data_IF_761584712399
#
_entry.id   IF_761584712399
#
_cell.length_a   1.000
_cell.length_b   1.000
_cell.length_c   1.000
_cell.angle_alpha   90.00
_cell.angle_beta   90.00
_cell.angle_gamma   90.00
#
_symmetry.space_group_name_H-M   'P 1'
#
loop_
_entity.id
_entity.type
_entity.pdbx_description
1 polymer ?
#
# COMPACT_ATOMS: atom_id res chain seq x y z
N UNK A 1 -6.78 18.69 11.44
CA UNK A 1 -6.30 16.80 11.37
C UNK A 1 -6.71 16.12 12.61
N UNK A 2 -7.55 15.20 12.12
CA UNK A 2 -7.91 14.05 13.20
C UNK A 2 -7.13 12.61 13.48
N UNK A 3 -6.10 12.74 13.41
CA UNK A 3 -5.34 11.93 14.11
C UNK A 3 -5.25 10.61 13.68
N UNK A 4 -6.16 9.57 12.31
CA UNK A 4 -5.85 8.82 11.94
C UNK A 4 -5.24 8.27 11.40
N UNK A 5 -4.98 6.71 11.38
CA UNK A 5 -3.64 6.26 10.40
C UNK A 5 -4.88 5.75 9.00
N UNK A 6 -4.42 6.00 8.08
CA UNK A 6 -4.72 5.57 6.85
C UNK A 6 -3.92 4.44 5.39
N UNK A 7 -4.87 3.58 5.28
CA UNK A 7 -4.37 2.39 4.05
C UNK A 7 -5.09 3.19 3.09
N UNK A 8 -4.57 3.08 1.92
CA UNK A 8 -4.64 3.01 0.39
C UNK A 8 -3.70 1.98 -0.08
N UNK A 9 -4.88 1.09 -0.94
CA UNK A 9 -4.23 -0.19 -1.55
C UNK A 9 -4.74 -0.88 -2.85
N UNK A 10 -3.92 -1.38 -3.76
CA UNK A 10 -4.21 -1.81 -5.34
C UNK A 10 -4.18 -2.99 -5.69
N UNK A 11 -4.59 -3.83 -6.33
CA UNK A 11 -4.08 -5.09 -7.05
C UNK A 11 -3.56 -4.36 -8.45
N UNK A 12 -2.60 -5.04 -8.33
CA UNK A 12 -1.55 -4.57 -9.43
C UNK A 12 -1.89 -4.67 -11.18
N UNK A 13 -3.39 -5.68 -11.35
CA UNK A 13 -3.57 -5.84 -12.68
C UNK A 13 -5.35 -5.42 -12.63
N UNK A 14 -5.49 -4.51 -11.99
CA UNK A 14 -7.00 -3.82 -11.34
C UNK A 14 -6.58 -2.62 -12.43
N UNK A 15 -7.46 -2.79 -13.75
CA UNK A 15 -7.85 -2.16 -15.41
C UNK A 15 -8.62 -1.00 -15.08
N UNK A 16 -10.25 -1.06 -14.30
CA UNK A 16 -10.77 -0.06 -13.86
C UNK A 16 -10.39 0.87 -12.45
N UNK A 17 -9.27 0.52 -11.69
CA UNK A 17 -8.58 1.42 -10.74
C UNK A 17 -7.65 1.32 -10.85
N UNK A 18 -6.27 1.35 -11.74
CA UNK A 18 -5.29 1.11 -12.12
C UNK A 18 -4.12 1.98 -11.16
N UNK A 19 -3.31 0.94 -10.74
CA UNK A 19 -2.25 1.66 -9.94
C UNK A 19 -1.71 3.27 -9.91
N UNK A 20 -1.48 3.42 -11.40
CA UNK A 20 -0.92 5.31 -11.52
C UNK A 20 -2.21 5.74 -11.61
N UNK A 21 -3.27 5.38 -11.32
CA UNK A 21 -4.22 6.28 -11.43
C UNK A 21 -4.68 7.16 -10.35
N UNK A 22 -4.54 5.58 -9.34
CA UNK A 22 -4.53 6.14 -7.59
C UNK A 22 -3.36 6.72 -7.04
N UNK A 23 -1.87 6.57 -7.75
CA UNK A 23 -0.74 7.46 -7.39
C UNK A 23 -1.08 8.86 -7.84
N UNK A 24 -1.21 8.97 -9.05
CA UNK A 24 -1.42 10.31 -9.60
C UNK A 24 -2.40 10.97 -8.30
N UNK A 25 -3.42 10.28 -8.37
CA UNK A 25 -4.80 11.18 -7.51
C UNK A 25 -3.83 11.71 -6.13
N UNK A 26 -3.27 10.63 -5.62
CA UNK A 26 -2.89 10.75 -4.19
C UNK A 26 -1.63 11.98 -3.95
N UNK A 27 -0.94 11.95 -5.39
CA UNK A 27 0.04 12.87 -5.50
C UNK A 27 -0.20 14.03 -5.49
N UNK A 28 -1.58 14.47 -6.12
CA UNK A 28 -2.06 16.10 -5.99
C UNK A 28 -2.80 16.23 -5.06
N UNK A 29 -3.12 15.16 -4.02
CA UNK A 29 -3.76 15.98 -2.62
C UNK A 29 -2.67 16.92 -1.64
N UNK A 30 -3.39 17.47 -1.34
CA UNK A 30 -2.95 18.72 -0.62
C UNK A 30 -3.09 18.32 1.14
N UNK A 31 -2.41 17.79 1.46
CA UNK A 31 -2.12 17.06 2.97
C UNK A 31 -0.69 17.37 3.83
N UNK A 32 -0.68 16.89 5.33
CA UNK A 32 0.77 16.86 5.68
C UNK A 32 1.35 16.10 5.45
N UNK A 33 1.37 14.62 4.51
CA UNK A 33 1.94 13.98 4.30
C UNK A 33 2.29 14.03 2.84
N UNK A 34 1.91 14.54 1.67
CA UNK A 34 1.87 14.83 0.60
C UNK A 34 3.58 14.85 -0.14
N UNK A 35 4.26 15.62 0.61
CA UNK A 35 5.84 16.11 0.07
C UNK A 35 6.42 14.58 0.61
N UNK A 36 6.73 14.25 1.77
CA UNK A 36 7.26 12.81 2.11
C UNK A 36 6.78 11.83 1.20
N UNK A 37 5.33 11.49 1.04
CA UNK A 37 5.00 10.36 0.02
C UNK A 37 5.57 10.12 -1.18
N UNK A 38 5.87 11.90 -1.44
CA UNK A 38 6.54 12.19 -2.97
C UNK A 38 7.79 11.03 -3.25
N UNK A 39 8.24 11.85 -1.96
CA UNK A 39 9.82 11.31 -1.78
C UNK A 39 9.87 9.88 -1.16
N UNK A 40 9.38 9.09 -1.01
CA UNK A 40 9.32 8.01 -0.02
C UNK A 40 9.44 6.97 -0.83
N UNK A 41 10.63 6.02 -0.69
CA UNK A 41 11.00 4.98 -1.61
C UNK A 41 10.15 3.95 -1.60
N UNK A 42 9.68 3.74 -2.76
CA UNK A 42 8.62 2.09 -3.03
C UNK A 42 9.35 0.96 -2.66
N UNK A 43 9.08 0.28 -0.99
CA UNK A 43 9.92 -0.91 -0.48
C UNK A 43 9.24 -2.25 -0.72
N UNK A 44 9.98 -2.87 -1.19
CA UNK A 44 9.79 -4.55 -1.33
C UNK A 44 8.88 -4.77 -0.11
N UNK A 45 7.80 -5.52 -0.32
CA UNK A 45 7.63 -6.09 0.81
C UNK A 45 6.85 -7.97 0.38
N UNK A 46 7.16 -8.51 1.21
CA UNK A 46 6.66 -10.05 1.42
C UNK A 46 5.93 -10.69 2.97
N UNK A 47 4.98 -11.45 2.72
CA UNK A 47 4.25 -11.61 3.73
C UNK A 47 5.27 -12.51 5.01
N UNK A 48 6.16 -13.49 4.17
CA UNK A 48 7.52 -14.03 4.89
C UNK A 48 8.95 -14.32 4.03
N UNK A 49 10.21 -14.09 5.22
CA UNK A 49 11.33 -13.55 4.85
C UNK A 49 11.92 -14.17 3.27
N UNK A 50 11.04 -15.67 4.21
CA UNK A 50 11.47 -16.78 3.04
C UNK A 50 10.39 -17.22 2.20
N UNK A 51 9.36 -15.96 1.93
CA UNK A 51 8.86 -16.16 0.57
C UNK A 51 9.75 -15.98 -0.59
N UNK A 52 9.63 -17.02 -1.90
CA UNK A 52 10.24 -16.70 -2.67
C UNK A 52 9.90 -15.19 -4.04
N UNK A 53 8.31 -15.70 -3.42
CA UNK A 53 7.68 -14.68 -4.32
C UNK A 53 7.35 -13.25 -3.65
N UNK A 54 7.56 -12.03 -4.00
CA UNK A 54 7.12 -10.85 -3.52
C UNK A 54 5.55 -10.37 -3.26
N UNK A 55 5.25 -9.92 -2.55
CA UNK A 55 4.09 -9.69 -2.09
C UNK A 55 3.34 -8.65 -2.67
N UNK A 56 4.06 -7.42 -2.65
CA UNK A 56 4.03 -6.28 -3.14
C UNK A 56 5.09 -5.01 -3.16
N UNK A 57 4.70 -4.38 -2.77
CA UNK A 57 5.05 -2.86 -2.43
C UNK A 57 4.47 -1.76 -1.75
N UNK A 58 5.31 -1.17 -1.14
CA UNK A 58 4.71 -0.17 0.21
C UNK A 58 5.65 1.15 0.25
N UNK A 59 4.49 2.19 -0.01
CA UNK A 59 5.29 3.55 0.59
C UNK A 59 4.27 3.75 1.70
N UNK A 60 5.54 4.69 2.58
CA UNK A 60 4.98 5.25 3.86
C UNK A 60 4.83 6.65 3.75
N UNK A 61 4.25 7.62 4.73
CA UNK A 61 4.12 8.81 5.07
C UNK A 61 3.72 9.08 6.43
N UNK A 62 3.98 10.57 6.89
CA UNK A 62 3.48 11.07 8.06
C UNK A 62 3.40 10.07 9.15
N UNK A 63 5.18 10.18 9.10
CA UNK A 63 5.54 9.29 10.20
C UNK A 63 5.01 7.68 10.52
N UNK A 64 5.08 6.89 9.21
CA UNK A 64 3.90 5.84 9.63
C UNK A 64 2.75 5.73 9.66
N UNK A 65 1.78 6.87 9.41
CA UNK A 65 0.82 7.00 10.14
C UNK A 65 -0.37 6.45 8.30
N UNK A 66 0.57 6.77 7.11
CA UNK A 66 0.05 6.54 5.81
C UNK A 66 0.83 5.81 4.96
N UNK A 67 0.07 4.49 4.33
CA UNK A 67 0.21 3.35 3.96
C UNK A 67 -0.48 3.50 2.16
N UNK A 68 0.50 3.10 1.42
CA UNK A 68 0.32 3.00 -0.30
C UNK A 68 0.94 2.13 -0.48
N UNK A 69 -0.51 0.83 -0.81
CA UNK A 69 0.45 -0.45 -0.90
C UNK A 69 -0.46 -1.00 -2.51
N UNK A 70 0.58 -1.28 -3.26
CA UNK A 70 0.30 -2.06 -4.16
C UNK A 70 0.75 -3.76 -4.15
N UNK A 71 -0.44 -4.42 -4.25
CA UNK A 71 -0.41 -6.29 -4.61
C UNK A 71 -0.09 -6.48 -5.76
N UNK A 72 0.61 -7.53 -5.65
CA UNK A 72 0.84 -8.10 -6.97
C UNK A 72 0.16 -9.59 -6.82
N UNK A 73 -0.34 -9.68 -8.76
CA UNK A 73 -0.91 -10.98 -9.03
C UNK A 73 -2.44 -10.39 -8.46
N UNK A 74 -3.14 -9.97 -7.88
CA UNK A 74 -4.38 -9.35 -7.72
C UNK A 74 -4.88 -8.25 -8.34
N UNK A 75 -5.86 -8.47 -8.97
CA UNK A 75 -6.69 -7.17 -10.03
C UNK A 75 -7.73 -6.52 -8.69
N UNK A 76 -8.91 -6.24 -9.44
CA UNK A 76 -9.75 -5.45 -8.37
C UNK A 76 -10.15 -5.60 -7.05
N UNK A 77 -10.64 -7.27 -6.41
CA UNK A 77 -10.81 -7.89 -5.51
C UNK A 77 -9.41 -8.68 -4.85
N UNK A 78 -8.60 -7.34 -4.04
CA UNK A 78 -7.45 -7.68 -3.67
C UNK A 78 -7.64 -9.11 -2.54
N UNK A 79 -8.78 -8.81 -1.86
CA UNK A 79 -8.51 -10.14 -0.88
C UNK A 79 -9.10 -11.25 -1.54
N UNK A 80 -9.96 -11.50 -2.58
CA UNK A 80 -10.20 -12.49 -3.25
C UNK A 80 -9.08 -13.07 -3.83
N UNK A 81 -8.09 -12.42 -4.54
CA UNK A 81 -7.13 -12.54 -5.56
C UNK A 81 -5.91 -13.35 -4.45
N UNK A 82 -5.41 -12.00 -3.62
CA UNK A 82 -4.41 -12.68 -2.43
C UNK A 82 -4.70 -12.17 -1.35
N UNK A 83 -5.33 -13.54 -1.02
CA UNK A 83 -5.98 -13.51 0.56
C UNK A 83 -5.14 -13.31 1.51
N UNK A 84 -3.46 -14.37 1.41
CA UNK A 84 -2.66 -14.17 2.25
C UNK A 84 -1.82 -13.08 1.99
N UNK A 85 -1.46 -12.18 1.14
CA UNK A 85 -1.21 -10.88 1.42
C UNK A 85 -1.80 -9.98 1.77
N UNK A 86 -3.20 -10.07 1.49
CA UNK A 86 -4.03 -8.69 1.61
C UNK A 86 -4.06 -9.31 3.66
N UNK A 87 -4.77 -10.61 4.20
CA UNK A 87 -4.56 -10.53 5.93
C UNK A 87 -3.16 -9.98 6.64
N UNK A 88 -1.97 -10.58 5.47
CA UNK A 88 -1.16 -9.67 6.39
C UNK A 88 -0.76 -8.12 6.32
N UNK A 89 -0.93 -7.72 5.37
CA UNK A 89 -1.16 -6.04 5.08
C UNK A 89 -2.00 -5.64 6.32
N UNK A 90 -3.09 -6.23 6.45
CA UNK A 90 -3.95 -5.29 7.25
C UNK A 90 -4.17 -5.36 8.51
N UNK A 91 -3.18 -6.85 9.16
CA UNK A 91 -2.25 -6.98 10.59
C UNK A 91 -1.48 -6.05 10.53
N UNK A 92 -0.20 -5.79 9.47
CA UNK A 92 0.44 -4.74 9.93
C UNK A 92 0.10 -3.44 9.74
N UNK A 93 -0.77 -3.01 9.03
CA UNK A 93 -1.33 -1.90 9.05
C UNK A 93 -2.20 -1.49 11.02
N UNK A 94 -2.83 -2.65 11.00
CA UNK A 94 -3.13 -2.50 12.67
C UNK A 94 -2.45 -2.13 13.54
N UNK A 95 -1.06 -3.24 13.67
CA UNK A 95 0.31 -2.90 14.52
C UNK A 95 1.12 -1.60 14.04
N UNK A 96 0.62 -1.30 13.03
CA UNK A 96 1.14 0.23 12.77
C UNK A 96 3.07 -0.36 12.40
N UNK A 97 2.89 -1.13 12.06
CA UNK A 97 4.55 -1.86 11.17
C UNK A 97 4.40 -2.11 9.62
N UNK A 98 4.77 -1.09 8.84
CA UNK A 98 4.92 -1.73 7.58
C UNK A 98 5.56 -2.59 6.80
N UNK A 99 6.68 -3.03 7.72
CA UNK A 99 7.88 -3.79 7.15
C UNK A 99 8.01 -4.94 8.16
#
# INVERSE_FOLDING_TARGET
NANYSVMIYNGQLDIIIAVPLTMEWISQLTWIGTDELRQAPRSVWKVADADREIAGYIKTANNNRFFLATIRNAGHMVPYDQPRAMLDLLQRFLAAQPK
#
